data_IF_812482547477
#
_entry.id   IF_812482547477
#
_cell.length_a   1.000
_cell.length_b   1.000
_cell.length_c   1.000
_cell.angle_alpha   90.00
_cell.angle_beta   90.00
_cell.angle_gamma   90.00
#
_symmetry.space_group_name_H-M   'P 1'
#
loop_
_entity.id
_entity.type
_entity.pdbx_description
1 polymer ?
#
# COMPACT_ATOMS: atom_id res chain seq x y z
N UNK A 1 -2.53 -37.81 30.01
CA UNK A 1 -3.28 -37.83 28.89
C UNK A 1 -2.97 -38.82 27.69
N UNK A 2 -3.60 -39.78 27.50
CA UNK A 2 -3.43 -40.27 26.58
C UNK A 2 -3.15 -40.02 24.76
N UNK A 3 -2.02 -40.47 24.19
CA UNK A 3 -1.77 -40.26 22.80
C UNK A 3 -2.96 -40.25 21.44
N UNK A 4 -4.56 -41.16 22.02
CA UNK A 4 -4.95 -41.33 21.24
C UNK A 4 -6.78 -40.69 21.64
N UNK A 5 -6.82 -39.82 22.22
CA UNK A 5 -7.69 -39.12 22.55
C UNK A 5 -8.58 -38.34 21.32
N UNK A 6 -10.02 -39.36 21.32
CA UNK A 6 -10.72 -38.26 19.69
C UNK A 6 -10.97 -37.03 20.35
N UNK A 7 -10.45 -36.47 19.32
CA UNK A 7 -11.01 -34.89 19.36
C UNK A 7 -12.09 -34.60 18.18
N UNK A 8 -12.90 -33.66 18.90
CA UNK A 8 -13.77 -33.18 17.60
C UNK A 8 -13.82 -32.05 17.45
N UNK A 9 -14.41 -31.27 16.17
CA UNK A 9 -15.14 -30.31 15.66
C UNK A 9 -15.74 -29.49 16.76
N UNK A 10 -15.10 -28.39 17.53
CA UNK A 10 -15.73 -27.14 18.10
C UNK A 10 -16.96 -26.37 17.17
N UNK A 11 -16.85 -26.75 15.93
CA UNK A 11 -18.01 -25.83 14.83
C UNK A 11 -18.98 -26.99 14.28
N UNK A 12 -18.23 -27.94 13.90
CA UNK A 12 -19.33 -29.44 13.01
C UNK A 12 -19.61 -30.41 13.63
N UNK A 13 -18.72 -30.35 14.95
CA UNK A 13 -19.00 -31.86 15.55
C UNK A 13 -18.22 -32.66 14.87
N UNK A 14 -17.81 -32.91 13.62
CA UNK A 14 -16.95 -33.76 13.01
C UNK A 14 -15.87 -34.35 14.26
N UNK A 15 -15.47 -35.76 14.01
CA UNK A 15 -14.29 -36.39 14.29
C UNK A 15 -13.10 -35.87 13.80
N UNK A 16 -12.12 -35.49 14.05
CA UNK A 16 -10.77 -35.14 13.79
C UNK A 16 -10.10 -35.57 14.15
N UNK A 17 -9.09 -36.26 12.05
CA UNK A 17 -8.39 -37.31 12.25
C UNK A 17 -7.15 -36.93 12.86
N UNK A 18 -5.59 -37.77 12.58
CA UNK A 18 -4.70 -37.82 13.96
C UNK A 18 -3.95 -36.39 13.36
N UNK A 19 -4.07 -36.09 12.07
CA UNK A 19 -3.28 -34.81 11.47
C UNK A 19 -4.34 -33.64 11.38
N UNK A 20 -5.20 -33.74 11.66
CA UNK A 20 -6.22 -32.23 11.15
C UNK A 20 -7.15 -31.63 11.76
N UNK A 21 -6.57 -31.60 13.50
CA UNK A 21 -6.28 -31.01 14.09
C UNK A 21 -6.10 -29.39 14.16
N UNK A 22 -6.60 -28.69 13.84
CA UNK A 22 -6.53 -26.78 14.00
C UNK A 22 -6.36 -26.22 15.22
N UNK A 23 -5.63 -26.59 15.75
CA UNK A 23 -6.11 -25.91 17.91
C UNK A 23 -6.54 -24.61 17.60
N UNK A 24 -7.14 -24.33 18.14
CA UNK A 24 -8.08 -23.06 18.81
C UNK A 24 -7.48 -22.65 20.56
N UNK A 25 -7.83 -21.62 21.13
CA UNK A 25 -7.53 -20.75 22.42
C UNK A 25 -7.87 -22.38 23.18
N UNK A 26 -9.23 -22.16 22.75
CA UNK A 26 -10.24 -23.10 23.77
C UNK A 26 -10.60 -23.88 23.42
N UNK A 27 -10.39 -24.34 21.95
CA UNK A 27 -11.23 -25.98 21.30
C UNK A 27 -10.34 -26.25 20.35
N UNK A 28 -10.97 -27.04 19.12
CA UNK A 28 -10.77 -28.14 18.26
C UNK A 28 -11.63 -27.12 17.02
N UNK A 29 -10.60 -27.48 15.70
CA UNK A 29 -11.48 -27.10 14.39
C UNK A 29 -10.32 -28.09 13.38
N UNK A 30 -11.96 -28.22 12.77
CA UNK A 30 -11.37 -29.70 11.60
C UNK A 30 -10.84 -28.68 10.43
N UNK A 31 -9.97 -29.42 9.44
CA UNK A 31 -9.09 -28.96 8.31
C UNK A 31 -10.27 -28.23 7.15
N UNK A 32 -11.75 -28.81 7.31
CA UNK A 32 -13.01 -28.37 6.29
C UNK A 32 -13.23 -27.17 7.25
N UNK A 33 -13.69 -27.18 8.61
CA UNK A 33 -13.58 -25.55 8.86
C UNK A 33 -12.58 -24.85 8.96
N UNK A 34 -11.42 -25.00 8.58
CA UNK A 34 -10.26 -24.16 8.76
C UNK A 34 -10.25 -23.67 7.09
N UNK A 35 -10.58 -24.94 6.37
CA UNK A 35 -10.61 -24.05 5.00
C UNK A 35 -11.59 -22.69 4.47
N UNK A 36 -12.50 -22.66 5.24
CA UNK A 36 -13.57 -21.76 5.17
C UNK A 36 -13.24 -20.14 5.80
N UNK A 37 -12.00 -20.34 6.49
CA UNK A 37 -12.04 -19.00 7.14
C UNK A 37 -11.21 -18.33 5.79
N UNK A 38 -10.80 -17.13 6.24
CA UNK A 38 -10.44 -16.08 5.25
C UNK A 38 -8.77 -16.81 5.07
N UNK A 39 -8.07 -16.15 3.67
CA UNK A 39 -6.82 -16.92 4.02
C UNK A 39 -5.74 -15.51 4.43
N UNK A 40 -6.08 -14.97 4.49
CA UNK A 40 -5.48 -13.77 5.64
C UNK A 40 -5.43 -13.63 6.66
N UNK A 41 -5.81 -15.02 7.60
CA UNK A 41 -6.41 -15.16 8.91
C UNK A 41 -5.38 -15.62 9.29
N UNK A 42 -4.40 -14.81 10.09
CA UNK A 42 -3.08 -15.65 10.20
C UNK A 42 -3.09 -15.89 12.15
N UNK A 43 -3.91 -15.57 12.71
CA UNK A 43 -4.14 -15.70 14.36
C UNK A 43 -5.34 -16.40 14.81
N UNK A 44 -5.44 -17.61 13.76
CA UNK A 44 -6.41 -18.58 14.54
C UNK A 44 -5.63 -19.57 15.66
N UNK A 45 -4.74 -19.88 16.20
CA UNK A 45 -4.03 -20.09 17.18
C UNK A 45 -4.50 -19.53 18.86
N UNK A 46 -4.58 -18.00 18.62
CA UNK A 46 -5.06 -17.10 19.50
C UNK A 46 -6.67 -16.92 19.66
N UNK A 47 -7.20 -17.60 18.83
CA UNK A 47 -8.64 -17.07 18.87
C UNK A 47 -9.58 -18.17 19.18
N UNK A 48 -10.93 -17.58 19.92
CA UNK A 48 -11.61 -18.68 20.61
C UNK A 48 -12.66 -19.09 19.77
N UNK A 49 -13.54 -20.24 19.62
CA UNK A 49 -14.31 -21.00 19.41
C UNK A 49 -15.55 -19.62 18.49
N UNK A 50 -15.30 -19.08 19.39
CA UNK A 50 -16.90 -17.56 19.35
C UNK A 50 -16.11 -17.19 18.03
N UNK A 51 -14.88 -16.58 18.01
CA UNK A 51 -13.97 -15.61 17.26
C UNK A 51 -14.11 -16.74 15.97
N UNK A 52 -13.83 -17.92 15.97
CA UNK A 52 -14.30 -18.61 14.42
C UNK A 52 -15.83 -18.74 13.88
N UNK A 53 -16.62 -18.60 14.94
CA UNK A 53 -18.15 -18.52 14.83
C UNK A 53 -17.98 -17.29 14.02
N UNK A 54 -17.65 -15.90 14.35
CA UNK A 54 -17.93 -15.03 13.92
C UNK A 54 -17.80 -14.30 12.55
N UNK A 55 -16.28 -15.21 12.34
CA UNK A 55 -15.42 -15.27 11.11
C UNK A 55 -16.25 -16.12 10.04
N UNK A 56 -16.78 -16.93 10.61
CA UNK A 56 -17.30 -18.13 9.28
C UNK A 56 -18.89 -17.27 9.03
N UNK A 57 -19.65 -16.89 9.83
CA UNK A 57 -20.88 -15.73 9.15
C UNK A 57 -20.11 -14.84 8.56
N UNK A 58 -19.13 -14.19 9.15
CA UNK A 58 -18.34 -12.97 8.26
C UNK A 58 -18.28 -13.63 6.50
N UNK A 59 -17.53 -14.79 6.48
CA UNK A 59 -17.51 -15.56 5.17
C UNK A 59 -19.05 -15.77 4.50
N UNK A 60 -19.91 -16.26 5.05
CA UNK A 60 -21.09 -16.53 4.84
C UNK A 60 -22.13 -15.35 3.97
N UNK A 61 -21.48 -13.64 4.52
CA UNK A 61 -22.01 -12.61 3.98
C UNK A 61 -21.00 -12.26 2.86
N UNK A 62 -20.11 -12.56 3.21
CA UNK A 62 -18.91 -11.97 2.18
C UNK A 62 -18.96 -12.76 0.75
N UNK A 63 -19.75 -13.76 0.82
CA UNK A 63 -20.15 -14.64 -0.41
C UNK A 63 -21.00 -14.17 -1.05
N UNK A 64 -22.17 -13.89 -0.43
CA UNK A 64 -22.97 -12.83 -1.04
C UNK A 64 -22.91 -11.55 -1.45
N UNK A 65 -21.96 -10.99 -1.08
CA UNK A 65 -21.69 -9.54 -1.51
C UNK A 65 -20.44 -10.23 -2.56
N UNK A 66 -20.02 -10.80 -2.60
CA UNK A 66 -18.96 -11.49 -3.82
C UNK A 66 -19.78 -11.45 -5.10
N UNK A 67 -21.38 -11.96 -5.22
CA UNK A 67 -22.09 -11.91 -6.22
C UNK A 67 -22.35 -10.82 -7.07
N UNK A 68 -21.99 -9.97 -6.53
CA UNK A 68 -22.75 -8.73 -7.11
C UNK A 68 -21.25 -7.78 -7.42
N UNK A 69 -19.78 -8.63 -7.43
CA UNK A 69 -18.85 -7.77 -7.44
C UNK A 69 -18.39 -8.20 -9.15
N UNK A 70 -18.04 -7.00 -9.57
CA UNK A 70 -17.65 -7.11 -11.35
C UNK A 70 -16.95 -6.37 -11.16
N UNK A 71 -15.38 -6.84 -11.50
CA UNK A 71 -14.10 -6.13 -11.85
C UNK A 71 -13.66 -5.96 -13.19
N UNK A 72 -13.27 -4.68 -13.17
CA UNK A 72 -12.95 -3.79 -14.33
C UNK A 72 -11.51 -3.57 -15.11
N UNK A 73 -10.54 -3.81 -13.95
CA UNK A 73 -9.15 -3.87 -13.85
C UNK A 73 -8.85 -4.80 -13.15
N UNK A 74 -7.80 -5.57 -13.78
CA UNK A 74 -6.34 -6.79 -12.76
C UNK A 74 -5.54 -6.28 -12.58
N UNK A 75 -4.59 -6.75 -11.71
CA UNK A 75 -3.27 -6.75 -11.43
C UNK A 75 -2.59 -8.06 -11.49
N UNK A 76 -1.63 -8.54 -12.41
CA UNK A 76 -1.25 -9.82 -11.86
C UNK A 76 0.47 -9.61 -11.08
N UNK A 77 0.72 -10.63 -10.63
CA UNK A 77 1.58 -10.91 -9.31
C UNK A 77 1.47 -12.58 -9.05
N UNK A 78 1.82 -12.19 -8.03
CA UNK A 78 1.93 -13.76 -7.00
C UNK A 78 0.71 -13.77 -6.25
N UNK A 79 -0.03 -12.93 -6.42
CA UNK A 79 -1.41 -12.80 -5.90
C UNK A 79 -2.31 -11.93 -7.19
N UNK A 80 -3.10 -12.39 -7.89
CA UNK A 80 -4.14 -11.28 -8.58
C UNK A 80 -5.05 -10.15 -7.73
N UNK A 81 -4.93 -8.97 -7.88
CA UNK A 81 -5.70 -8.07 -7.47
C UNK A 81 -6.73 -7.38 -8.49
N UNK A 82 -8.11 -8.05 -8.30
CA UNK A 82 -9.09 -7.43 -9.15
C UNK A 82 -9.91 -6.50 -8.66
N UNK A 83 -10.40 -5.31 -9.18
CA UNK A 83 -10.58 -4.19 -8.64
C UNK A 83 -12.44 -3.86 -9.54
N UNK A 84 -13.16 -3.54 -8.34
CA UNK A 84 -14.37 -2.55 -8.93
C UNK A 84 -14.09 -0.99 -8.81
N UNK A 85 -13.58 0.13 -9.39
CA UNK A 85 -13.42 1.06 -8.86
C UNK A 85 -14.71 1.50 -9.02
N UNK A 86 -15.35 1.57 -9.76
CA UNK A 86 -17.10 2.12 -9.88
C UNK A 86 -17.88 1.70 -8.30
N UNK A 87 -17.51 0.60 -7.56
CA UNK A 87 -18.21 0.14 -6.30
C UNK A 87 -17.07 0.59 -5.19
N UNK A 88 -15.81 0.85 -5.86
CA UNK A 88 -14.57 0.98 -4.57
C UNK A 88 -14.39 -0.22 -3.96
N UNK A 89 -14.68 -1.58 -4.40
CA UNK A 89 -13.92 -2.51 -3.68
C UNK A 89 -12.80 -3.32 -4.66
N UNK A 90 -12.34 -4.19 -4.10
CA UNK A 90 -11.29 -5.49 -4.63
C UNK A 90 -11.13 -6.78 -3.80
N UNK A 91 -10.63 -7.50 -4.56
CA UNK A 91 -10.46 -8.75 -3.73
C UNK A 91 -8.93 -8.86 -4.07
N UNK A 92 -7.97 -9.86 -3.46
CA UNK A 92 -6.40 -10.25 -3.38
C UNK A 92 -6.74 -11.87 -3.53
N UNK A 93 -6.09 -12.46 -4.85
CA UNK A 93 -6.01 -13.66 -4.76
C UNK A 93 -5.36 -14.35 -5.88
N UNK A 94 -4.62 -16.10 -5.59
CA UNK A 94 -3.93 -16.58 -5.98
C UNK A 94 -4.95 -17.21 -7.06
N UNK A 95 -6.39 -17.87 -6.18
CA UNK A 95 -7.16 -18.87 -6.97
C UNK A 95 -7.83 -17.99 -8.36
N UNK A 96 -7.23 -18.73 -9.84
CA UNK A 96 -8.02 -17.82 -10.88
C UNK A 96 -9.33 -18.43 -11.04
N UNK A 97 -10.03 -19.24 -10.20
CA UNK A 97 -11.50 -19.25 -10.09
C UNK A 97 -11.69 -18.81 -8.85
N UNK A 98 -11.43 -17.43 -8.64
CA UNK A 98 -11.70 -17.15 -7.41
C UNK A 98 -13.45 -16.80 -7.11
N UNK A 99 -14.39 -16.58 -8.27
CA UNK A 99 -15.55 -16.99 -7.75
C UNK A 99 -16.04 -17.87 -7.05
N UNK A 100 -15.48 -19.29 -7.02
CA UNK A 100 -15.54 -20.21 -6.18
C UNK A 100 -15.03 -20.20 -4.94
N UNK A 101 -13.66 -19.74 -5.19
CA UNK A 101 -13.06 -19.43 -3.68
C UNK A 101 -13.60 -18.42 -2.49
N UNK A 102 -14.76 -18.25 -2.52
CA UNK A 102 -14.83 -16.87 -1.52
C UNK A 102 -13.66 -15.93 -0.85
N UNK A 103 -13.02 -15.03 -2.11
CA UNK A 103 -11.76 -14.59 -1.56
C UNK A 103 -12.94 -12.84 -0.62
N UNK A 104 -11.87 -12.73 0.34
CA UNK A 104 -12.02 -11.60 0.85
C UNK A 104 -12.63 -10.43 -0.17
N UNK A 105 -13.86 -9.83 -0.07
CA UNK A 105 -14.33 -8.93 -0.59
C UNK A 105 -14.11 -6.90 0.28
N UNK A 106 -12.76 -6.76 0.06
CA UNK A 106 -12.73 -5.39 0.39
C UNK A 106 -12.97 -4.11 0.15
N UNK A 107 -13.51 -3.43 0.67
CA UNK A 107 -13.84 -1.91 0.45
C UNK A 107 -12.59 -0.94 0.33
N UNK A 108 -12.62 -0.01 -0.35
CA UNK A 108 -12.14 0.91 -0.80
C UNK A 108 -11.44 2.16 0.95
N UNK A 109 -12.53 2.19 1.30
CA UNK A 109 -12.39 2.79 2.79
C UNK A 109 -12.39 1.36 4.22
N UNK A 110 -11.84 0.69 3.98
CA UNK A 110 -10.89 -0.22 5.04
C UNK A 110 -9.55 -0.11 4.66
N UNK A 111 -9.36 0.36 3.31
CA UNK A 111 -7.62 0.58 3.30
C UNK A 111 -6.97 1.81 3.77
N UNK A 112 -6.33 1.56 4.99
CA UNK A 112 -5.39 2.52 5.51
C UNK A 112 -3.85 3.15 4.86
N UNK A 113 -3.88 2.26 3.83
CA UNK A 113 -1.95 2.29 3.69
C UNK A 113 -1.97 1.33 2.23
N UNK A 114 -1.25 1.76 1.45
CA UNK A 114 -0.49 1.28 0.87
C UNK A 114 1.03 1.44 0.63
N UNK A 115 2.09 0.69 0.89
CA UNK A 115 3.28 0.34 0.84
C UNK A 115 4.22 0.26 -0.41
N UNK A 116 4.76 0.77 -1.09
CA UNK A 116 5.20 -0.09 -1.84
C UNK A 116 6.95 -0.22 -2.14
N UNK A 117 7.50 -1.45 -2.22
CA UNK A 117 9.07 -1.49 -1.80
C UNK A 117 10.01 -2.22 -3.30
N UNK A 118 10.71 -1.96 -3.74
CA UNK A 118 11.52 -2.04 -4.80
C UNK A 118 12.96 -2.67 -4.16
N UNK A 119 13.06 -4.24 -3.96
CA UNK A 119 13.88 -5.21 -3.67
C UNK A 119 14.70 -5.30 -4.80
N UNK A 120 15.87 -5.21 -4.64
CA UNK A 120 17.12 -5.77 -5.62
C UNK A 120 17.78 -6.79 -4.90
N UNK A 121 17.57 -8.05 -5.62
CA UNK A 121 18.40 -8.98 -5.23
C UNK A 121 19.60 -9.46 -6.32
N UNK A 122 20.96 -9.33 -6.06
CA UNK A 122 22.05 -9.61 -6.15
C UNK A 122 22.88 -11.14 -5.77
N UNK A 123 22.95 -11.92 -7.00
CA UNK A 123 23.67 -13.36 -7.09
C UNK A 123 25.02 -13.40 -7.59
N UNK A 124 25.83 -13.24 -7.10
CA UNK A 124 27.45 -13.59 -7.48
C UNK A 124 27.74 -14.58 -9.01
N UNK A 125 27.84 -14.45 -10.02
CA UNK A 125 27.98 -15.42 -10.65
C UNK A 125 29.41 -15.73 -10.91
N UNK A 126 29.30 -17.18 -11.22
CA UNK A 126 30.68 -17.76 -10.84
C UNK A 126 31.01 -18.64 -11.87
N UNK A 127 32.30 -18.82 -12.84
CA UNK A 127 32.42 -19.99 -13.53
C UNK A 127 33.42 -20.94 -13.34
N UNK A 128 33.42 -22.06 -14.35
CA UNK A 128 33.89 -23.20 -13.71
C UNK A 128 35.53 -23.21 -14.66
N UNK A 129 36.50 -23.79 -14.01
CA UNK A 129 37.48 -23.48 -14.39
C UNK A 129 37.92 -24.90 -15.08
N UNK A 130 39.22 -25.45 -16.28
CA UNK A 130 39.43 -27.08 -16.75
C UNK A 130 39.41 -27.86 -15.54
N UNK A 131 39.34 -27.60 -14.79
CA UNK A 131 39.44 -29.07 -13.74
C UNK A 131 38.05 -29.09 -13.06
N UNK A 132 37.07 -28.27 -13.06
CA UNK A 132 35.56 -28.28 -12.80
C UNK A 132 35.44 -27.54 -11.37
N UNK A 133 36.55 -26.88 -10.75
CA UNK A 133 36.08 -26.08 -9.84
C UNK A 133 35.51 -24.71 -10.28
N UNK A 134 34.38 -24.61 -9.36
CA UNK A 134 33.67 -23.21 -9.19
C UNK A 134 34.91 -22.03 -8.61
N UNK A 135 34.70 -20.69 -9.67
CA UNK A 135 35.33 -19.74 -9.32
C UNK A 135 34.97 -18.51 -9.30
N UNK A 136 35.01 -17.62 -8.87
CA UNK A 136 34.55 -16.46 -8.78
C UNK A 136 35.74 -15.24 -9.81
N UNK A 137 34.79 -14.52 -11.06
CA UNK A 137 35.24 -13.81 -12.25
C UNK A 137 36.11 -12.71 -11.00
N UNK A 138 37.44 -12.21 -11.94
CA UNK A 138 38.21 -10.73 -10.79
C UNK A 138 37.73 -10.05 -11.81
N UNK A 139 37.00 -8.72 -11.61
CA UNK A 139 36.47 -8.46 -10.41
C UNK A 139 34.78 -8.89 -10.32
N UNK A 140 34.36 -9.25 -9.52
CA UNK A 140 33.29 -10.53 -9.44
C UNK A 140 32.32 -9.93 -10.46
N UNK A 141 31.61 -10.67 -10.53
CA UNK A 141 30.45 -10.31 -11.64
C UNK A 141 28.48 -10.69 -10.90
N UNK A 142 27.40 -10.05 -10.82
CA UNK A 142 26.65 -10.39 -10.13
C UNK A 142 25.28 -10.46 -11.80
N UNK A 143 24.49 -11.57 -10.81
CA UNK A 143 23.23 -11.19 -11.34
C UNK A 143 22.50 -10.85 -10.52
N UNK A 144 21.67 -9.69 -11.35
CA UNK A 144 20.60 -8.90 -10.54
C UNK A 144 19.03 -9.18 -10.87
N UNK A 145 18.35 -9.25 -10.27
CA UNK A 145 16.67 -9.41 -10.58
C UNK A 145 15.92 -8.15 -9.69
N UNK A 146 14.85 -7.59 -9.94
CA UNK A 146 14.21 -6.69 -9.00
C UNK A 146 12.64 -7.25 -8.86
N UNK A 147 12.38 -7.36 -7.37
CA UNK A 147 11.16 -7.55 -7.04
C UNK A 147 10.18 -6.52 -6.76
N UNK A 148 8.93 -6.39 -6.79
CA UNK A 148 7.89 -5.41 -7.12
C UNK A 148 7.01 -5.67 -6.33
N UNK A 149 7.16 -5.60 -4.75
CA UNK A 149 6.59 -5.65 -3.49
C UNK A 149 5.44 -4.15 -3.31
N UNK A 150 3.88 -5.04 -2.84
CA UNK A 150 3.07 -4.03 -2.43
C UNK A 150 2.42 -4.95 -1.53
N UNK A 151 2.61 -4.11 -0.23
CA UNK A 151 2.04 -4.09 1.29
C UNK A 151 0.62 -3.59 1.27
N UNK A 152 -0.54 -3.80 1.09
CA UNK A 152 -1.87 -3.26 1.16
C UNK A 152 -2.45 -3.68 3.08
N UNK A 153 -2.03 -2.43 3.50
CA UNK A 153 -2.86 -2.59 4.99
C UNK A 153 -4.30 -2.21 5.02
N UNK A 154 -5.23 -2.85 5.70
CA UNK A 154 -6.66 -2.31 5.69
C UNK A 154 -6.99 -2.38 7.33
N UNK A 155 -7.99 -1.86 7.23
CA UNK A 155 -8.72 -1.95 8.94
C UNK A 155 -10.21 -3.41 8.80
N UNK A 156 -9.34 -4.41 9.14
CA UNK A 156 -10.28 -5.82 9.86
C UNK A 156 -10.04 -6.39 10.28
N UNK A 157 -11.28 -6.75 11.15
CA UNK A 157 -11.28 -7.86 11.90
C UNK A 157 -10.73 -8.55 12.28
N UNK A 158 -10.34 -9.24 10.81
CA UNK A 158 -9.55 -10.61 10.37
C UNK A 158 -8.07 -10.48 10.21
N UNK A 159 -7.50 -9.55 9.53
CA UNK A 159 -6.09 -9.58 9.00
C UNK A 159 -6.00 -7.58 8.82
N UNK A 160 -5.11 -7.22 9.53
CA UNK A 160 -4.31 -5.84 9.04
C UNK A 160 -3.51 -5.73 7.63
N UNK A 161 -3.00 -6.61 7.24
CA UNK A 161 -1.90 -6.22 5.97
C UNK A 161 -2.37 -7.52 5.13
N UNK A 162 -2.16 -7.29 3.52
CA UNK A 162 -2.14 -8.44 2.69
C UNK A 162 -0.56 -8.32 1.48
N UNK A 163 -0.05 -8.84 1.52
CA UNK A 163 1.16 -9.02 1.19
C UNK A 163 1.25 -9.41 -0.79
N UNK A 164 2.06 -9.06 -1.52
CA UNK A 164 1.89 -9.31 -2.63
C UNK A 164 2.92 -8.90 -3.60
N UNK A 165 3.43 -9.19 -4.27
CA UNK A 165 4.82 -9.38 -5.43
C UNK A 165 3.99 -9.40 -6.77
N UNK A 166 4.34 -7.72 -7.51
CA UNK A 166 3.70 -7.56 -8.94
C UNK A 166 4.86 -8.40 -10.07
N UNK A 167 5.98 -8.61 -9.74
CA UNK A 167 6.90 -9.37 -10.72
C UNK A 167 6.86 -10.78 -10.51
N UNK A 168 6.45 -11.26 -9.78
CA UNK A 168 6.11 -12.63 -9.68
C UNK A 168 6.72 -13.94 -11.23
N UNK A 169 7.73 -14.70 -10.63
CA UNK A 169 7.78 -14.94 -12.24
C UNK A 169 8.23 -14.36 -13.27
N UNK A 170 8.71 -13.29 -13.72
CA UNK A 170 8.94 -12.27 -14.49
C UNK A 170 9.83 -10.80 -14.03
N UNK A 171 10.49 -11.20 -13.24
CA UNK A 171 11.58 -10.11 -12.16
C UNK A 171 12.53 -9.35 -13.53
N UNK A 172 12.28 -7.79 -14.02
CA UNK A 172 13.68 -7.43 -14.54
C UNK A 172 14.86 -7.27 -13.87
N UNK A 173 16.05 -7.94 -14.88
CA UNK A 173 17.17 -7.87 -14.36
C UNK A 173 17.74 -6.55 -14.73
N UNK A 174 17.74 -5.61 -14.92
CA UNK A 174 18.12 -4.31 -14.79
C UNK A 174 17.02 -2.68 -14.57
N UNK A 175 17.48 -2.11 -14.21
CA UNK A 175 16.19 -0.69 -13.64
C UNK A 175 16.51 0.16 -15.05
N UNK A 176 17.17 -0.04 -15.92
CA UNK A 176 16.67 -0.04 -17.40
C UNK A 176 16.28 -0.32 -18.33
N UNK A 177 15.29 -1.66 -18.02
CA UNK A 177 14.55 -2.34 -18.85
C UNK A 177 12.95 -1.56 -18.93
N UNK A 178 12.43 -1.73 -20.17
CA UNK A 178 11.20 -1.63 -20.14
C UNK A 178 9.68 -2.09 -19.07
N UNK A 179 10.20 -3.36 -19.07
CA UNK A 179 9.81 -4.48 -17.87
C UNK A 179 10.06 -3.71 -16.85
N UNK A 180 10.60 -3.02 -15.93
CA UNK A 180 11.34 -2.23 -14.99
C UNK A 180 10.44 -1.28 -14.36
N UNK A 181 10.05 -0.13 -15.80
CA UNK A 181 9.23 0.97 -15.55
C UNK A 181 8.03 0.68 -15.73
N UNK A 182 7.70 -0.14 -16.18
CA UNK A 182 6.21 -1.30 -16.55
C UNK A 182 5.87 -1.29 -15.33
N UNK A 183 6.43 -2.44 -14.38
CA UNK A 183 6.45 -2.63 -12.93
C UNK A 183 5.73 -1.69 -12.14
N UNK A 184 7.04 -0.33 -12.27
CA UNK A 184 6.89 0.86 -10.83
C UNK A 184 5.81 1.65 -11.61
N UNK A 185 5.35 1.64 -12.31
CA UNK A 185 3.93 2.16 -13.21
C UNK A 185 2.30 1.43 -12.12
N UNK A 186 2.77 0.69 -12.77
CA UNK A 186 1.92 -0.70 -12.01
C UNK A 186 1.61 -0.69 -10.68
N UNK A 187 2.81 -0.51 -10.06
CA UNK A 187 2.89 -0.20 -8.77
C UNK A 187 2.17 0.61 -7.73
N UNK A 188 2.55 1.62 -8.33
CA UNK A 188 1.97 3.51 -8.42
C UNK A 188 0.49 3.53 -9.06
N UNK A 189 -0.15 2.91 -10.22
CA UNK A 189 -1.38 2.89 -10.35
C UNK A 189 -2.40 2.27 -9.30
N UNK A 190 -1.75 0.59 -9.10
CA UNK A 190 -2.35 0.40 -8.31
C UNK A 190 -2.57 0.99 -6.56
N UNK A 191 -1.73 1.69 -6.20
CA UNK A 191 -1.48 1.94 -4.87
C UNK A 191 -2.71 3.63 -4.78
N UNK A 192 -2.11 4.43 -5.75
CA UNK A 192 -3.23 5.48 -6.50
C UNK A 192 -4.85 4.56 -6.51
N UNK A 193 -4.86 3.82 -7.28
CA UNK A 193 -6.43 4.02 -7.17
C UNK A 193 -6.88 2.98 -5.85
N UNK A 194 -6.39 1.95 -4.97
CA UNK A 194 -6.56 1.98 -3.49
C UNK A 194 -6.63 2.44 -2.74
N UNK A 195 -6.10 3.90 -2.55
CA UNK A 195 -5.65 5.18 -2.14
C UNK A 195 -6.81 5.89 -2.35
N UNK A 196 -7.72 5.91 -3.55
CA UNK A 196 -8.78 7.23 -4.13
C UNK A 196 -7.71 8.56 -4.39
N UNK A 197 -6.39 8.30 -4.48
CA UNK A 197 -5.43 9.70 -5.40
C UNK A 197 -6.01 9.71 -6.93
N UNK A 198 -6.40 8.39 -7.68
CA UNK A 198 -6.65 8.31 -9.08
C UNK A 198 -7.96 8.76 -9.55
N UNK A 199 -7.87 10.15 -10.27
CA UNK A 199 -9.20 10.86 -10.54
C UNK A 199 -10.20 10.39 -11.59
N UNK A 200 -9.11 9.32 -12.33
CA UNK A 200 -10.13 8.42 -13.84
C UNK A 200 -11.02 7.41 -12.78
N UNK A 201 -11.00 7.27 -11.62
CA UNK A 201 -12.12 6.45 -11.26
C UNK A 201 -12.87 7.08 -10.15
N UNK A 202 -12.91 8.13 -9.65
CA UNK A 202 -13.61 9.04 -8.66
C UNK A 202 -14.95 9.12 -9.29
N UNK A 203 -15.99 8.30 -8.31
CA UNK A 203 -17.35 8.32 -8.45
C UNK A 203 -17.84 9.91 -8.75
N UNK A 204 -18.56 11.00 -9.45
CA UNK A 204 -19.17 11.84 -9.17
C UNK A 204 -20.82 11.75 -8.93
N UNK A 205 -20.59 12.33 -7.23
CA UNK A 205 -22.36 12.02 -6.92
C UNK A 205 -23.00 13.38 -7.60
N UNK A 206 -23.86 12.99 -7.74
CA UNK A 206 -24.08 14.30 -8.97
C UNK A 206 -25.07 15.84 -8.91
N UNK A 207 -24.81 16.11 -7.71
CA UNK A 207 -24.48 17.50 -7.46
C UNK A 207 -23.28 18.26 -6.87
N UNK A 208 -22.33 17.59 -7.57
CA UNK A 208 -21.28 18.72 -8.24
C UNK A 208 -20.17 18.65 -6.77
N UNK A 209 -20.61 18.43 -5.76
CA UNK A 209 -19.82 18.10 -4.60
C UNK A 209 -18.70 17.22 -4.43
N UNK A 210 -17.47 17.46 -4.74
CA UNK A 210 -16.54 15.99 -4.44
C UNK A 210 -16.82 15.59 -2.91
N UNK A 211 -17.16 14.76 -2.76
CA UNK A 211 -17.20 13.75 -1.65
C UNK A 211 -16.16 13.46 -1.00
N UNK A 212 -14.90 14.95 -0.26
CA UNK A 212 -14.15 14.24 0.23
C UNK A 212 -14.42 13.51 2.06
N UNK A 213 -14.31 12.50 1.73
CA UNK A 213 -14.48 11.49 3.20
C UNK A 213 -13.11 11.58 3.51
N UNK A 214 -12.36 12.36 3.95
CA UNK A 214 -11.30 12.87 4.43
C UNK A 214 -11.15 11.90 5.74
N UNK A 215 -11.23 10.94 6.05
CA UNK A 215 -11.36 9.89 6.84
C UNK A 215 -9.82 10.38 7.33
N UNK A 216 -8.93 11.19 7.60
CA UNK A 216 -8.05 11.24 8.30
C UNK A 216 -8.19 11.60 9.78
N UNK A 217 -7.30 9.93 10.45
CA UNK A 217 -7.50 10.00 12.03
C UNK A 217 -7.25 11.85 12.11
N UNK A 218 -7.92 12.08 13.21
CA UNK A 218 -7.80 13.66 13.58
C UNK A 218 -6.84 13.57 14.94
N UNK A 219 -5.63 14.19 14.67
CA UNK A 219 -4.35 14.17 15.52
C UNK A 219 -5.23 15.35 16.76
N UNK A 220 -4.95 15.17 17.46
CA UNK A 220 -5.97 16.48 18.28
C UNK A 220 -5.42 18.28 18.35
N UNK A 221 -6.58 18.33 17.95
CA UNK A 221 -6.11 20.34 17.42
C UNK A 221 -4.75 21.26 18.10
N UNK A 222 -4.36 21.38 17.40
CA UNK A 222 -3.12 22.62 17.88
C UNK A 222 -4.10 23.60 17.18
N UNK A 223 -3.59 24.66 17.80
CA UNK A 223 -4.47 26.19 17.85
C UNK A 223 -4.67 26.81 16.07
N UNK A 224 -5.47 27.04 15.70
CA UNK A 224 -5.49 27.25 14.04
C UNK A 224 -4.11 28.50 14.13
N UNK A 225 -3.64 27.93 12.68
CA UNK A 225 -2.19 28.78 11.98
C UNK A 225 -3.49 29.74 11.21
N UNK A 226 -3.26 31.34 11.16
CA UNK A 226 -3.35 32.12 10.09
C UNK A 226 -3.72 31.58 9.09
N UNK A 227 -5.03 31.92 8.18
CA UNK A 227 -5.23 31.89 6.96
C UNK A 227 -4.48 32.12 5.87
N UNK A 228 -3.65 31.71 5.08
CA UNK A 228 -3.12 32.27 3.99
C UNK A 228 -3.87 32.62 3.28
N UNK A 229 -3.07 33.77 3.27
CA UNK A 229 -3.59 34.91 2.20
C UNK A 229 -3.97 34.88 0.89
N UNK A 230 -5.10 34.61 0.19
CA UNK A 230 -5.41 35.01 -1.10
C UNK A 230 -5.07 36.64 -1.44
N UNK A 231 -4.25 36.80 -2.57
CA UNK A 231 -4.26 37.69 -3.30
C UNK A 231 -3.27 38.73 -2.96
N UNK A 232 -2.18 38.51 -2.54
CA UNK A 232 -1.11 39.08 -2.83
C UNK A 232 -0.66 39.35 -4.50
N UNK A 233 -0.80 40.52 -4.68
CA UNK A 233 -0.34 40.68 -6.08
C UNK A 233 1.18 40.89 -6.35
N UNK A 234 1.77 40.45 -7.20
CA UNK A 234 3.42 40.84 -7.05
C UNK A 234 4.00 40.55 -8.39
N UNK A 235 5.50 41.66 -8.83
CA UNK A 235 5.57 42.02 -9.97
C UNK A 235 6.86 41.33 -9.81
N UNK A 236 6.98 40.76 -11.36
CA UNK A 236 8.02 39.77 -12.09
C UNK A 236 8.97 40.38 -12.10
N UNK A 237 10.15 40.06 -11.48
CA UNK A 237 11.60 40.56 -11.33
C UNK A 237 12.17 40.64 -12.61
N UNK A 238 11.96 39.63 -13.42
CA UNK A 238 11.92 39.20 -14.78
C UNK A 238 11.90 39.73 -15.76
N UNK A 239 10.34 39.99 -15.90
CA UNK A 239 9.70 41.23 -16.84
C UNK A 239 8.80 42.10 -16.63
N UNK A 240 8.69 42.42 -15.38
CA UNK A 240 7.80 43.56 -14.58
C UNK A 240 6.05 43.42 -14.95
N UNK A 241 5.90 42.20 -15.57
CA UNK A 241 4.20 41.97 -15.22
C UNK A 241 3.83 41.85 -13.89
N UNK A 242 2.44 42.33 -13.37
CA UNK A 242 1.88 42.39 -12.60
C UNK A 242 1.09 40.51 -12.17
N UNK A 243 1.39 40.39 -11.38
CA UNK A 243 0.57 38.49 -11.01
C UNK A 243 0.17 38.59 -9.77
N UNK A 244 -1.04 37.42 -9.62
CA UNK A 244 -1.58 36.99 -8.34
C UNK A 244 -1.31 35.75 -8.39
N UNK A 245 -0.63 34.94 -9.36
CA UNK A 245 -0.23 33.55 -9.32
C UNK A 245 1.37 32.72 -9.06
N UNK A 246 1.36 31.98 -8.81
CA UNK A 246 2.65 31.19 -8.45
C UNK A 246 3.51 31.30 -9.50
N UNK A 247 3.18 31.72 -10.51
CA UNK A 247 4.07 32.13 -11.68
C UNK A 247 3.72 32.73 -13.03
N UNK A 248 4.57 33.47 -13.11
CA UNK A 248 4.21 34.75 -14.35
C UNK A 248 3.85 34.17 -15.37
N UNK A 249 2.45 34.50 -15.89
CA UNK A 249 2.45 34.43 -17.19
C UNK A 249 2.69 34.45 -18.54
N UNK A 250 3.78 35.78 -17.92
CA UNK A 250 4.32 36.39 -19.32
C UNK A 250 5.51 35.91 -19.74
N UNK A 251 6.43 35.03 -18.78
CA UNK A 251 7.44 35.04 -18.89
C UNK A 251 8.11 33.44 -18.13
N UNK A 252 6.61 33.25 -17.73
CA UNK A 252 6.87 31.32 -16.60
C UNK A 252 7.86 31.41 -15.90
N UNK A 253 8.50 33.00 -15.07
CA UNK A 253 9.69 33.15 -13.87
C UNK A 253 7.98 32.79 -12.38
N UNK A 254 8.99 32.01 -11.72
CA UNK A 254 8.31 31.88 -10.39
C UNK A 254 8.12 33.10 -9.23
N UNK A 255 6.79 32.86 -8.51
CA UNK A 255 6.92 34.06 -7.38
C UNK A 255 7.89 34.02 -6.73
N UNK A 256 8.54 35.01 -6.42
CA UNK A 256 9.67 35.03 -5.60
C UNK A 256 9.57 34.34 -4.06
N UNK A 257 10.10 33.45 -3.28
CA UNK A 257 9.05 33.18 -2.31
C UNK A 257 9.69 33.96 -0.90
N UNK A 258 8.69 34.20 -0.30
CA UNK A 258 8.39 35.13 0.75
C UNK A 258 9.69 34.82 1.53
N UNK A 259 10.42 35.68 2.47
CA UNK A 259 11.57 35.55 2.89
C UNK A 259 11.07 34.82 4.32
N UNK A 260 11.08 33.78 4.99
CA UNK A 260 10.82 33.88 5.89
C UNK A 260 11.75 34.16 7.20
N UNK A 261 11.51 34.58 8.10
CA UNK A 261 11.92 35.37 9.01
C UNK A 261 12.62 33.86 10.14
N UNK A 262 13.71 34.15 10.87
CA UNK A 262 14.14 32.97 11.53
C UNK A 262 13.55 32.76 12.77
N UNK A 263 12.63 31.83 13.04
CA UNK A 263 11.51 32.20 14.21
C UNK A 263 11.96 32.00 15.66
N UNK A 264 13.25 31.75 15.85
CA UNK A 264 14.14 31.97 17.28
C UNK A 264 14.53 33.21 17.50
N UNK A 265 14.83 34.02 16.58
CA UNK A 265 15.86 35.43 16.45
C UNK A 265 15.23 36.56 15.81
N UNK A 266 14.26 35.96 14.69
CA UNK A 266 13.77 37.26 13.60
C UNK A 266 14.50 37.27 12.64
N UNK A 267 15.89 36.84 12.03
CA UNK A 267 16.33 37.61 11.50
C UNK A 267 16.15 37.15 10.03
N UNK A 268 16.37 38.31 9.28
CA UNK A 268 15.66 37.95 7.91
C UNK A 268 16.82 38.24 6.69
N UNK A 269 17.30 37.38 5.78
CA UNK A 269 18.30 37.28 4.77
C UNK A 269 18.05 38.54 4.04
N UNK A 270 19.23 39.25 3.26
CA UNK A 270 19.39 40.49 2.69
C UNK A 270 18.57 39.89 1.24
N UNK A 271 18.17 41.19 0.94
CA UNK A 271 17.86 40.91 -0.63
C UNK A 271 18.96 40.36 -1.85
N UNK A 272 18.26 39.21 -2.49
CA UNK A 272 19.31 38.80 -3.47
C UNK A 272 20.15 37.63 -2.71
N UNK A 273 20.13 37.02 -1.20
CA UNK A 273 20.89 36.25 -0.64
C UNK A 273 20.05 35.13 -0.90
N UNK A 274 20.61 33.99 -0.96
CA UNK A 274 19.75 32.55 -0.85
C UNK A 274 19.76 32.56 0.81
N UNK A 275 18.78 31.60 0.97
CA UNK A 275 18.25 31.11 2.20
C UNK A 275 19.76 30.05 2.85
N UNK A 276 20.60 30.41 3.98
CA UNK A 276 21.36 29.64 4.53
C UNK A 276 20.75 28.54 5.02
N UNK A 277 21.69 27.39 5.46
CA UNK A 277 20.43 26.13 6.37
C UNK A 277 20.65 26.02 7.65
N UNK A 278 21.50 27.32 8.22
CA UNK A 278 21.32 27.65 9.51
C UNK A 278 21.26 29.42 9.78
N UNK A 279 20.77 29.26 10.64
CA UNK A 279 20.64 31.57 11.17
C UNK A 279 22.07 31.72 11.43
N UNK A 280 22.49 32.88 10.66
CA UNK A 280 23.88 33.07 11.40
C UNK A 280 24.06 33.73 12.50
N UNK A 281 23.04 34.60 13.07
CA UNK A 281 22.86 35.23 14.37
C UNK A 281 22.74 34.17 15.41
N UNK A 282 21.70 33.09 15.24
CA UNK A 282 21.70 32.52 16.26
C UNK A 282 22.07 31.17 16.26
N UNK A 283 22.04 30.15 14.92
CA UNK A 283 22.83 29.33 14.87
C UNK A 283 22.23 27.77 14.48
N UNK A 284 20.44 28.33 14.30
CA UNK A 284 18.88 27.42 14.69
C UNK A 284 18.93 27.15 13.15
N UNK A 285 18.55 25.88 12.56
CA UNK A 285 18.72 25.41 11.09
C UNK A 285 16.89 26.48 10.52
N UNK A 286 17.15 26.68 9.49
CA UNK A 286 16.64 27.29 9.18
C UNK A 286 15.41 26.75 8.00
N UNK A 287 14.29 26.72 7.88
CA UNK A 287 13.43 25.84 7.23
C UNK A 287 12.61 26.52 6.40
#
# INVERSE_FOLDING_TARGET
MGLFDKKYCDICGQKIGLFGNRKLENGNLCNDCAKKLSPFFSERRNSTVEDIRRQLAYREENEKKLAAFFPSLTFNGSKKVYIDPMRERFIVTGISNWRSANPDLIAFSQVCGVETDIRENKEEIYYEDSDGNRKSYDPPRYACDYEFNVTIRVESPWFDEIELELSDGNRPDSRYTDLYREYERKMHELADILMRRDDRYRVWDGDGMMNRTDSRPEKPAAAPAPAANAGEEWICSSCGAKNSGRFCPNCGAGKPAVRSACDNCGWVPAAGQSMPKFCPECGRPLR
#
